data_IF_086949136691
#
_entry.id   IF_086949136691
#
_cell.length_a   1.000
_cell.length_b   1.000
_cell.length_c   1.000
_cell.angle_alpha   90.00
_cell.angle_beta   90.00
_cell.angle_gamma   90.00
#
_symmetry.space_group_name_H-M   'P 1'
#
loop_
_entity.id
_entity.type
_entity.pdbx_description
1 polymer ?
#
# COMPACT_ATOMS: atom_id res chain seq x y z
N UNK A 1 -6.20 17.93 -19.19
CA UNK A 1 -7.10 18.29 -17.87
C UNK A 1 -5.76 19.50 -16.72
N UNK A 2 -5.89 20.31 -16.60
CA UNK A 2 -5.07 21.08 -15.33
C UNK A 2 -5.66 20.71 -13.91
N UNK A 3 -4.64 19.65 -13.31
CA UNK A 3 -5.25 18.96 -12.10
C UNK A 3 -5.21 20.53 -10.86
N UNK A 4 -4.74 21.43 -11.31
CA UNK A 4 -5.15 22.65 -10.00
C UNK A 4 -6.61 22.98 -9.94
N UNK A 5 -7.56 22.50 -10.20
CA UNK A 5 -8.60 23.37 -10.02
C UNK A 5 -9.63 22.51 -9.17
N UNK A 6 -9.36 21.54 -8.66
CA UNK A 6 -10.03 20.89 -7.92
C UNK A 6 -9.41 19.59 -6.94
N UNK A 7 -8.47 20.32 -6.06
CA UNK A 7 -7.20 19.69 -4.74
C UNK A 7 -8.45 19.71 -3.58
N UNK A 8 -8.81 18.46 -3.41
CA UNK A 8 -9.27 18.12 -1.85
C UNK A 8 -8.02 18.36 -0.82
N UNK A 9 -6.91 17.95 -1.01
CA UNK A 9 -5.67 17.79 -0.29
C UNK A 9 -5.27 19.26 -0.51
N UNK A 10 -4.79 19.86 0.59
CA UNK A 10 -4.17 21.53 0.42
C UNK A 10 -2.74 21.49 0.63
N UNK A 11 -2.21 21.98 -0.70
CA UNK A 11 -0.74 22.32 -0.71
C UNK A 11 0.17 22.08 -0.02
N UNK A 12 0.00 22.33 1.34
CA UNK A 12 0.83 22.23 2.77
C UNK A 12 1.11 21.49 3.39
N UNK A 13 0.20 20.33 3.10
CA UNK A 13 -0.56 18.69 3.58
C UNK A 13 0.79 17.72 2.41
N UNK A 14 0.53 18.37 1.28
CA UNK A 14 1.25 17.92 0.32
C UNK A 14 2.81 17.86 0.31
N UNK A 15 3.00 19.24 0.48
CA UNK A 15 4.32 19.56 0.74
C UNK A 15 5.05 18.95 2.20
N UNK A 16 3.88 18.61 2.87
CA UNK A 16 4.58 17.84 4.11
C UNK A 16 4.95 16.39 3.93
N UNK A 17 4.19 15.96 3.20
CA UNK A 17 4.26 14.50 2.57
C UNK A 17 5.49 14.43 1.61
N UNK A 18 5.73 15.39 0.75
CA UNK A 18 7.36 15.08 -0.10
C UNK A 18 8.51 15.44 0.70
N UNK A 19 8.47 16.78 1.61
CA UNK A 19 8.95 16.90 2.62
C UNK A 19 9.78 15.42 3.46
N UNK A 20 8.89 14.90 3.98
CA UNK A 20 8.69 13.15 4.93
C UNK A 20 9.39 12.39 4.10
N UNK A 21 8.85 12.46 2.80
CA UNK A 21 9.12 11.44 2.18
C UNK A 21 10.52 11.41 1.34
N UNK A 22 11.42 13.05 1.88
CA UNK A 22 12.63 12.95 0.79
C UNK A 22 12.28 13.54 -0.17
N UNK A 23 11.55 13.47 -1.22
CA UNK A 23 10.99 13.91 -2.61
C UNK A 23 11.58 14.79 -2.92
N UNK A 24 11.98 16.32 -2.20
CA UNK A 24 11.84 17.81 -2.36
C UNK A 24 10.77 18.93 -2.04
N UNK A 25 10.52 19.45 -2.71
CA UNK A 25 9.52 20.68 -2.37
C UNK A 25 8.91 20.38 -3.52
N UNK A 26 7.33 21.08 -3.22
CA UNK A 26 6.35 20.39 -4.29
C UNK A 26 6.30 20.95 -5.84
N UNK A 27 7.03 22.28 -5.82
CA UNK A 27 6.86 22.84 -7.51
C UNK A 27 7.80 22.39 -8.37
N UNK A 28 9.27 21.86 -7.38
CA UNK A 28 10.00 20.93 -8.29
C UNK A 28 9.75 19.21 -8.85
N UNK A 29 8.96 19.04 -7.49
CA UNK A 29 8.71 17.53 -7.70
C UNK A 29 7.61 17.72 -8.64
N UNK A 30 6.37 18.68 -8.83
CA UNK A 30 5.27 18.44 -10.06
C UNK A 30 5.76 18.74 -11.43
N UNK A 31 6.92 19.64 -11.72
CA UNK A 31 7.79 20.04 -12.92
C UNK A 31 8.38 18.50 -13.29
N UNK A 32 9.28 17.74 -12.04
CA UNK A 32 9.48 16.35 -12.48
C UNK A 32 8.39 15.54 -12.69
N UNK A 33 7.31 15.26 -12.11
CA UNK A 33 6.53 14.47 -13.02
C UNK A 33 5.79 14.73 -13.87
N UNK A 34 5.55 16.15 -14.46
CA UNK A 34 4.97 16.83 -15.62
C UNK A 34 6.02 16.20 -17.04
N UNK A 35 7.27 16.51 -16.44
CA UNK A 35 8.64 16.07 -17.48
C UNK A 35 8.68 14.71 -17.66
N UNK A 36 8.94 13.95 -16.78
CA UNK A 36 9.19 12.25 -16.66
C UNK A 36 8.40 11.59 -17.51
N UNK A 37 7.17 11.59 -18.27
CA UNK A 37 5.85 11.10 -18.24
C UNK A 37 5.41 9.35 -17.85
N UNK A 38 6.07 9.68 -16.19
CA UNK A 38 5.45 8.77 -15.89
C UNK A 38 4.14 8.97 -14.84
N UNK A 39 3.36 10.44 -14.57
CA UNK A 39 2.26 10.30 -14.66
C UNK A 39 0.70 9.85 -15.65
N UNK A 40 1.80 9.93 -16.99
CA UNK A 40 0.36 9.33 -17.74
C UNK A 40 0.43 7.64 -17.96
N UNK A 41 1.68 6.88 -17.83
CA UNK A 41 1.42 5.32 -17.62
C UNK A 41 0.83 5.42 -16.24
N UNK A 42 1.69 5.79 -15.12
CA UNK A 42 0.33 6.09 -14.03
C UNK A 42 -1.23 6.25 -13.70
N UNK A 43 -1.42 7.15 -15.27
CA UNK A 43 -3.06 6.79 -15.05
C UNK A 43 -3.60 6.02 -15.21
N UNK A 44 -3.53 5.49 -16.63
CA UNK A 44 -3.54 4.32 -17.52
C UNK A 44 -4.15 3.01 -16.62
N UNK A 45 -3.65 2.86 -15.22
CA UNK A 45 -3.58 2.35 -14.23
C UNK A 45 -4.78 2.67 -12.72
N UNK A 46 -5.22 4.62 -13.08
CA UNK A 46 -6.11 4.49 -12.27
C UNK A 46 -7.50 3.90 -11.98
N UNK A 47 -8.13 4.34 -11.29
CA UNK A 47 -9.14 3.32 -10.66
C UNK A 47 -9.85 4.95 -11.20
N UNK A 48 -11.06 4.73 -12.14
CA UNK A 48 -11.74 5.79 -13.20
C UNK A 48 -12.85 6.41 -11.92
N UNK A 49 -13.50 5.91 -10.84
CA UNK A 49 -13.97 6.18 -9.84
C UNK A 49 -13.29 6.90 -8.98
N UNK A 50 -12.01 7.05 -8.65
CA UNK A 50 -10.80 7.70 -7.97
C UNK A 50 -10.53 8.84 -8.40
N UNK A 51 -10.57 10.10 -7.52
CA UNK A 51 -10.15 11.73 -8.11
C UNK A 51 -8.99 11.53 -7.85
N UNK A 52 -8.55 12.29 -9.24
CA UNK A 52 -6.92 12.38 -9.69
C UNK A 52 -6.14 12.86 -8.16
N UNK A 53 -6.85 13.85 -7.88
CA UNK A 53 -6.13 14.16 -6.87
C UNK A 53 -5.71 13.57 -5.42
N UNK A 54 -6.33 12.20 -5.65
CA UNK A 54 -5.10 11.05 -4.37
C UNK A 54 -4.17 10.80 -5.75
N UNK A 55 -4.13 10.73 -7.06
CA UNK A 55 -3.16 10.11 -7.41
C UNK A 55 -1.80 11.02 -7.72
N UNK A 56 -2.40 12.34 -7.92
CA UNK A 56 -0.84 13.22 -7.64
C UNK A 56 -0.38 13.63 -5.95
N UNK A 57 -1.38 13.76 -5.14
CA UNK A 57 -1.02 13.68 -3.57
C UNK A 57 -0.49 12.64 -2.79
N UNK A 58 -0.88 11.32 -3.34
CA UNK A 58 -0.22 10.39 -2.34
C UNK A 58 0.45 9.51 -3.65
N UNK A 59 -0.53 8.96 -4.45
CA UNK A 59 -0.16 7.78 -5.70
C UNK A 59 1.79 7.94 -6.07
N UNK A 60 1.58 9.33 -6.55
CA UNK A 60 2.64 9.37 -7.42
C UNK A 60 4.43 9.86 -6.20
N UNK A 61 3.68 9.97 -5.38
CA UNK A 61 4.91 10.43 -4.55
C UNK A 61 5.35 8.96 -3.49
N UNK A 62 4.71 7.96 -3.56
CA UNK A 62 5.32 6.78 -3.27
C UNK A 62 5.06 5.76 -4.34
N UNK A 63 4.87 6.09 -5.44
CA UNK A 63 6.11 5.17 -6.68
C UNK A 63 7.16 6.00 -6.75
N UNK A 64 7.30 7.30 -6.58
CA UNK A 64 9.08 8.20 -6.59
C UNK A 64 9.49 7.71 -5.55
N UNK A 65 9.17 7.37 -4.21
CA UNK A 65 10.04 6.84 -3.09
C UNK A 65 10.17 5.43 -3.37
N UNK A 66 9.38 4.27 -3.86
CA UNK A 66 9.92 2.90 -4.38
C UNK A 66 11.36 3.07 -5.36
N UNK A 67 11.22 4.36 -6.09
CA UNK A 67 12.28 4.59 -6.82
C UNK A 67 12.72 4.91 -6.18
N UNK A 68 13.57 5.50 -5.44
CA UNK A 68 14.28 5.75 -4.53
C UNK A 68 14.81 5.16 -3.92
N UNK A 69 14.39 3.84 -3.67
CA UNK A 69 14.36 2.61 -2.30
C UNK A 69 14.92 1.59 -3.69
N UNK A 70 14.73 1.50 -4.94
CA UNK A 70 14.99 0.49 -5.83
C UNK A 70 16.57 -0.31 -5.47
N UNK A 71 16.71 -1.65 -5.71
CA UNK A 71 17.64 -2.62 -4.99
C UNK A 71 17.83 -2.70 -3.24
N UNK A 72 16.98 -1.46 -2.85
CA UNK A 72 16.88 -1.51 -1.31
C UNK A 72 15.38 -2.76 -0.65
N UNK A 73 15.53 -2.98 0.21
CA UNK A 73 14.56 -3.91 1.11
C UNK A 73 14.00 -2.79 2.53
N UNK A 74 13.04 -2.10 2.11
CA UNK A 74 12.59 -0.88 2.54
C UNK A 74 11.26 -1.07 3.02
N UNK A 75 10.87 -0.88 4.03
CA UNK A 75 9.08 -0.83 4.22
C UNK A 75 8.75 0.39 4.45
N UNK A 76 7.67 0.44 3.95
CA UNK A 76 6.55 1.85 3.96
C UNK A 76 5.11 1.43 4.84
N UNK A 77 4.78 1.56 5.66
CA UNK A 77 3.19 1.58 6.22
C UNK A 77 2.92 2.37 6.35
N UNK A 78 1.60 1.94 5.67
CA UNK A 78 0.68 3.03 5.19
C UNK A 78 -0.76 2.84 5.97
N UNK A 79 -0.97 3.81 6.66
CA UNK A 79 -2.71 3.37 7.58
C UNK A 79 -3.42 4.07 7.07
N UNK A 80 -4.63 3.78 6.90
CA UNK A 80 -6.16 4.77 7.03
C UNK A 80 -6.95 4.09 7.29
N UNK A 81 -8.26 5.06 7.53
CA UNK A 81 -9.49 4.56 7.91
C UNK A 81 -10.10 3.58 7.12
N UNK A 82 -10.91 2.61 7.50
CA UNK A 82 -11.57 1.75 6.70
C UNK A 82 -12.75 2.53 5.62
N UNK A 83 -12.33 1.85 4.27
CA UNK A 83 -13.25 2.39 3.38
C UNK A 83 -12.70 3.78 2.93
N UNK A 84 -11.66 4.05 2.63
CA UNK A 84 -11.39 5.18 2.42
C UNK A 84 -10.07 4.98 0.71
N UNK A 85 -10.04 3.31 0.39
CA UNK A 85 -9.95 3.03 -1.00
C UNK A 85 -8.01 2.49 -0.83
N UNK A 86 -7.94 1.69 0.47
CA UNK A 86 -6.52 1.48 1.09
C UNK A 86 -5.98 0.48 -0.55
N UNK A 87 -6.95 -0.45 -0.12
CA UNK A 87 -6.76 -1.65 -1.26
C UNK A 87 -6.76 -1.49 -2.56
N UNK A 88 -8.03 -1.02 -2.71
CA UNK A 88 -7.41 0.13 -4.61
C UNK A 88 -6.28 0.70 -4.89
N UNK A 89 -5.92 1.33 -3.77
CA UNK A 89 -4.52 2.13 -4.14
C UNK A 89 -3.46 1.25 -4.32
N UNK A 90 -3.16 0.09 -3.11
CA UNK A 90 -2.46 -0.65 -3.36
C UNK A 90 -2.33 -1.24 -4.50
N UNK A 91 -3.57 -1.90 -5.52
CA UNK A 91 -3.27 -2.42 -6.23
C UNK A 91 -3.24 -1.92 -7.43
N UNK A 92 -3.69 -0.31 -7.46
CA UNK A 92 -2.83 0.46 -8.29
C UNK A 92 -1.71 0.44 -8.41
N UNK A 93 -0.93 0.73 -7.37
CA UNK A 93 0.63 0.75 -6.88
C UNK A 93 1.53 -0.39 -7.54
N UNK A 94 0.85 -1.24 -7.43
CA UNK A 94 1.46 -3.09 -8.26
C UNK A 94 1.44 -2.28 -9.86
N UNK A 95 -0.11 -2.21 -9.98
CA UNK A 95 -0.20 -2.24 -11.16
C UNK A 95 0.94 -1.21 -11.78
N UNK A 96 1.06 -0.13 -11.60
CA UNK A 96 1.82 0.99 -12.14
C UNK A 96 3.29 0.80 -12.00
N UNK A 97 3.49 0.10 -10.47
CA UNK A 97 4.78 0.03 -10.82
C UNK A 97 5.47 -0.99 -11.22
N UNK A 98 4.45 -2.46 -11.84
CA UNK A 98 5.02 -2.91 -12.86
C UNK A 98 5.17 -2.24 -13.97
N UNK A 99 3.99 -2.05 -14.90
CA UNK A 99 4.66 -0.45 -15.61
C UNK A 99 5.32 0.21 -15.45
N UNK A 100 5.97 0.45 -14.98
CA UNK A 100 6.95 1.54 -14.92
C UNK A 100 8.83 0.70 -14.50
N UNK A 101 8.56 -0.91 -14.44
CA UNK A 101 9.31 -1.83 -14.09
C UNK A 101 10.14 -1.68 -12.63
N UNK A 102 9.32 -0.96 -11.53
CA UNK A 102 9.68 -1.22 -10.42
C UNK A 102 9.51 -1.93 -9.65
N UNK A 103 10.64 -2.28 -8.64
CA UNK A 103 10.10 -3.73 -7.78
C UNK A 103 9.43 -3.11 -6.30
N UNK A 104 8.13 -3.24 -6.50
CA UNK A 104 7.31 -2.62 -5.34
C UNK A 104 6.00 -3.88 -5.16
N UNK A 105 6.55 -3.85 -4.11
CA UNK A 105 4.71 -4.93 -3.14
C UNK A 105 4.47 -4.51 -2.55
N UNK A 106 2.91 -4.40 -2.68
CA UNK A 106 1.99 -4.49 -1.46
C UNK A 106 1.42 -5.83 -0.76
N UNK A 107 1.59 -5.50 0.75
CA UNK A 107 0.95 -6.53 1.75
C UNK A 107 -0.16 -5.74 2.65
N UNK A 108 -0.99 -7.07 2.39
CA UNK A 108 -2.47 -5.92 3.27
C UNK A 108 -2.58 -7.08 5.13
N UNK A 109 -2.10 -5.86 5.70
CA UNK A 109 -1.94 -6.69 7.15
C UNK A 109 -3.41 -7.33 7.71
N UNK A 110 -4.35 -7.33 6.31
CA UNK A 110 -5.74 -8.02 6.83
C UNK A 110 -5.40 -9.32 5.97
N UNK A 111 -4.25 -9.36 5.59
CA UNK A 111 -3.85 -11.40 4.80
C UNK A 111 -3.23 -12.24 5.89
N UNK A 112 -3.17 -11.55 7.51
CA UNK A 112 -2.67 -12.07 8.58
C UNK A 112 -3.56 -12.72 9.35
N UNK A 113 -4.94 -12.34 9.45
CA UNK A 113 -5.97 -12.47 10.29
C UNK A 113 -5.73 -14.63 10.45
N UNK A 114 -5.65 -14.38 12.00
CA UNK A 114 -6.02 -15.80 12.47
C UNK A 114 -7.08 -16.49 11.50
N UNK A 115 -7.26 -18.20 11.65
CA UNK A 115 -7.85 -18.67 10.96
C UNK A 115 -9.40 -18.53 11.58
N UNK A 116 -10.52 -19.14 10.69
CA UNK A 116 -11.94 -19.08 11.65
C UNK A 116 -11.41 -19.31 13.20
N UNK A 117 -11.17 -20.92 13.62
CA UNK A 117 -11.55 -21.28 14.99
C UNK A 117 -10.67 -20.09 15.67
N UNK A 118 -9.72 -19.97 15.16
CA UNK A 118 -8.25 -19.11 16.30
C UNK A 118 -9.21 -17.60 16.26
N UNK A 119 -9.55 -16.78 15.32
CA UNK A 119 -10.03 -16.05 14.89
C UNK A 119 -10.93 -15.41 15.68
N UNK A 120 -12.33 -16.67 15.78
CA UNK A 120 -13.26 -16.62 17.00
C UNK A 120 -13.25 -16.53 18.21
N UNK A 121 -11.90 -17.60 18.90
CA UNK A 121 -11.32 -17.82 20.21
C UNK A 121 -10.89 -16.41 20.20
N UNK A 122 -9.95 -15.57 19.94
CA UNK A 122 -9.37 -14.73 19.86
C UNK A 122 -9.99 -13.29 20.12
N UNK A 123 -11.61 -13.55 19.16
CA UNK A 123 -12.58 -12.32 19.22
C UNK A 123 -13.80 -12.78 20.27
N UNK A 124 -13.46 -13.78 20.84
CA UNK A 124 -14.71 -13.97 21.83
C UNK A 124 -14.54 -13.15 23.05
N UNK A 125 -16.10 -12.23 23.39
CA UNK A 125 -16.63 -11.39 24.33
C UNK A 125 -15.51 -9.71 24.19
N UNK A 126 -15.57 -9.72 23.17
CA UNK A 126 -15.09 -8.58 22.85
C UNK A 126 -16.31 -7.39 23.20
N UNK A 127 -15.89 -6.05 23.48
CA UNK A 127 -16.43 -5.60 24.23
C UNK A 127 -17.53 -4.89 22.88
N UNK A 128 -17.64 -4.81 21.62
CA UNK A 128 -17.54 -4.08 20.75
C UNK A 128 -18.90 -5.50 19.74
N UNK A 129 -18.45 -6.92 19.91
CA UNK A 129 -19.59 -7.83 18.98
C UNK A 129 -18.85 -7.76 17.31
N UNK A 130 -17.76 -7.51 17.55
CA UNK A 130 -17.06 -7.33 15.83
C UNK A 130 -16.52 -8.80 16.07
N UNK A 131 -16.46 -9.43 14.62
CA UNK A 131 -15.79 -10.29 14.27
C UNK A 131 -13.95 -10.52 13.72
N UNK A 132 -13.38 -9.16 13.81
CA UNK A 132 -12.44 -9.21 13.25
C UNK A 132 -11.79 -7.65 13.40
N UNK A 133 -10.60 -7.70 13.22
CA UNK A 133 -10.47 -5.82 13.24
C UNK A 133 -10.15 -5.20 14.44
N UNK A 134 -9.74 -6.36 15.76
CA UNK A 134 -9.26 -5.75 16.43
C UNK A 134 -8.00 -6.35 17.66
N UNK A 135 -6.93 -5.61 18.71
CA UNK A 135 -5.80 -6.17 18.40
C UNK A 135 -6.05 -7.59 18.93
N UNK A 136 -5.16 -8.58 18.87
CA UNK A 136 -5.73 -9.59 19.01
C UNK A 136 -5.84 -10.97 17.62
N UNK A 137 -6.36 -9.65 16.99
CA UNK A 137 -6.81 -10.33 15.60
C UNK A 137 -5.87 -11.17 14.70
N UNK A 138 -4.26 -10.24 14.69
CA UNK A 138 -3.71 -10.89 13.04
C UNK A 138 -2.57 -11.86 13.56
N UNK A 139 -2.56 -12.45 12.82
CA UNK A 139 -1.02 -13.21 13.16
C UNK A 139 -0.09 -12.43 12.91
N UNK A 140 0.80 -11.54 14.04
CA UNK A 140 1.43 -10.88 14.25
C UNK A 140 3.16 -11.48 13.87
N UNK A 141 3.40 -12.58 15.04
CA UNK A 141 4.58 -13.18 14.57
C UNK A 141 4.60 -14.06 13.44
N UNK A 142 3.30 -14.70 12.28
CA UNK A 142 3.93 -14.40 11.25
C UNK A 142 4.02 -13.38 10.11
N UNK A 143 3.45 -12.43 10.80
CA UNK A 143 4.02 -10.99 9.63
C UNK A 143 5.41 -10.71 10.16
N UNK A 144 6.25 -10.95 11.31
CA UNK A 144 7.66 -10.37 11.46
C UNK A 144 8.82 -11.56 10.65
N UNK A 145 8.10 -12.47 11.25
CA UNK A 145 8.72 -13.92 10.24
C UNK A 145 8.93 -13.84 8.80
N UNK A 146 7.81 -13.31 8.03
CA UNK A 146 7.81 -12.75 6.68
C UNK A 146 8.53 -11.51 6.47
N UNK A 147 8.49 -10.84 7.23
CA UNK A 147 9.01 -10.04 6.92
C UNK A 147 10.58 -9.65 7.16
N UNK A 148 11.01 -10.58 8.16
CA UNK A 148 12.38 -10.40 8.46
C UNK A 148 12.76 -11.64 7.44
N UNK A 149 12.54 -12.39 7.07
CA UNK A 149 13.12 -13.64 5.74
C UNK A 149 13.24 -12.91 4.65
N UNK A 150 11.98 -11.66 4.37
CA UNK A 150 12.16 -10.74 2.76
C UNK A 150 13.63 -9.71 3.29
N UNK A 151 13.47 -9.41 4.26
CA UNK A 151 14.75 -7.88 5.00
C UNK A 151 16.15 -9.14 4.67
N UNK A 152 16.49 -10.60 4.83
CA UNK A 152 17.85 -11.48 4.84
C UNK A 152 17.67 -11.73 3.22
N UNK A 153 17.34 -10.94 2.20
CA UNK A 153 16.92 -11.63 0.80
C UNK A 153 16.63 -12.97 0.32
N UNK A 154 15.54 -13.25 1.01
CA UNK A 154 15.18 -14.71 0.93
C UNK A 154 13.53 -14.35 -0.13
N UNK A 155 13.14 -15.31 -0.52
CA UNK A 155 11.95 -15.52 -1.20
C UNK A 155 11.11 -15.33 -0.11
N UNK A 156 10.04 -15.13 0.18
CA UNK A 156 8.74 -15.73 1.48
C UNK A 156 7.65 -15.49 0.35
N UNK A 157 6.11 -16.36 0.72
CA UNK A 157 5.22 -16.83 0.32
C UNK A 157 4.56 -15.60 1.51
N UNK A 158 3.81 -14.52 0.89
CA UNK A 158 2.74 -13.70 1.97
C UNK A 158 1.68 -14.45 1.60
N UNK A 159 0.98 -14.73 3.12
CA UNK A 159 -0.31 -15.28 3.61
C UNK A 159 -1.39 -14.82 2.19
N UNK A 160 -2.42 -15.06 2.02
CA UNK A 160 -3.60 -14.43 1.28
C UNK A 160 -4.88 -14.65 1.92
N UNK A 161 -5.82 -14.11 2.86
CA UNK A 161 -7.12 -14.15 3.40
C UNK A 161 -7.97 -13.99 2.75
N UNK A 162 -8.67 -15.45 2.93
CA UNK A 162 -10.61 -14.71 2.29
C UNK A 162 -11.60 -14.75 3.48
N UNK A 163 -11.44 -12.99 3.31
CA UNK A 163 -12.64 -12.42 4.48
C UNK A 163 -14.31 -13.10 4.41
N UNK A 164 -14.55 -13.86 3.14
CA UNK A 164 -15.69 -14.84 2.98
C UNK A 164 -15.78 -15.98 3.74
N UNK A 165 -14.94 -17.05 3.34
CA UNK A 165 -14.37 -18.01 3.74
C UNK A 165 -13.69 -18.31 5.24
N UNK A 166 -12.73 -17.20 5.83
CA UNK A 166 -12.38 -16.75 6.83
C UNK A 166 -11.15 -18.06 6.86
N UNK A 167 -10.29 -18.29 5.60
CA UNK A 167 -9.43 -19.32 5.28
C UNK A 167 -8.51 -18.40 4.75
N UNK A 168 -7.10 -19.24 4.69
CA UNK A 168 -5.52 -18.68 4.43
C UNK A 168 -5.83 -19.48 2.66
N UNK A 169 -5.83 -18.58 2.15
CA UNK A 169 -5.51 -19.38 0.51
C UNK A 169 -4.74 -19.40 0.50
N UNK A 170 -3.95 -20.45 -0.68
CA UNK A 170 -2.69 -20.79 -0.89
C UNK A 170 -1.95 -19.18 -1.11
N UNK A 171 -0.51 -19.02 -0.41
CA UNK A 171 0.36 -17.96 -0.09
C UNK A 171 0.31 -17.86 -2.32
N UNK A 172 0.64 -16.32 -2.80
CA UNK A 172 0.74 -16.26 -3.33
C UNK A 172 2.53 -16.32 -3.30
N UNK A 173 3.60 -16.73 -4.35
CA UNK A 173 4.61 -16.61 -4.23
C UNK A 173 5.08 -15.26 -4.50
N UNK A 174 5.75 -13.99 -3.60
CA UNK A 174 6.32 -13.46 -3.73
C UNK A 174 7.57 -12.85 -4.30
N UNK A 175 7.68 -13.64 -5.91
CA UNK A 175 8.71 -13.10 -6.37
C UNK A 175 9.50 -12.11 -6.53
N UNK A 176 10.52 -12.01 -5.46
CA UNK A 176 11.44 -10.48 -5.27
C UNK A 176 12.78 -10.48 -6.46
N UNK A 177 12.86 -10.00 -7.24
CA UNK A 177 13.57 -10.75 -8.67
C UNK A 177 14.53 -9.06 -8.17
#
# INVERSE_FOLDING_TARGET
>A
MDPEGQRVIPSKDQQRLLQHLELGDLPSWSALQRNSGWHRIAIDHWHPQATPDWLWSVGLPLLNLGQQWQGQRRLLGFSALPGCGKTTLGQWIEAAARALHLSIQVVSLDDFYFEAERLDAAMQGNPWGVPRALPGSHDLELLQECLQTWRQGENVLMPCFDTVSYTHLRAHETCVH
#
